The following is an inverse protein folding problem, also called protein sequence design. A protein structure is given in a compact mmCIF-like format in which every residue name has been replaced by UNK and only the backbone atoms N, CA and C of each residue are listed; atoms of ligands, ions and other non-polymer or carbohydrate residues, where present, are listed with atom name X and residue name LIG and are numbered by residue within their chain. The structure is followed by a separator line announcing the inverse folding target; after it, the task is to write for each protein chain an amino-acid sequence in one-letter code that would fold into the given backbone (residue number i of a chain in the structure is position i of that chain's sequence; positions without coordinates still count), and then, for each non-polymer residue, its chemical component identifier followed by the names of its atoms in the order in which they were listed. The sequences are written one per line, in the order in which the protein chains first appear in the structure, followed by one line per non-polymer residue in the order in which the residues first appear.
data_IF_958085782190
#
_entry.id   IF_958085782190
#
_cell.length_a   1.000
_cell.length_b   1.000
_cell.length_c   1.000
_cell.angle_alpha   90.00
_cell.angle_beta   90.00
_cell.angle_gamma   90.00
#
_symmetry.space_group_name_H-M   'P 1'
#
loop_
_entity.id
_entity.type
_entity.pdbx_description
1 polymer ?
#
# COMPACT_ATOMS: atom_id res chain seq x y z
N UNK A 1 -18.83 -13.59 23.34
CA UNK A 1 -17.32 -14.98 23.01
C UNK A 1 -16.09 -14.62 22.90
N UNK A 2 -15.47 -14.41 23.70
CA UNK A 2 -14.12 -14.27 24.22
C UNK A 2 -13.19 -15.95 23.56
N UNK A 3 -12.68 -15.63 22.42
CA UNK A 3 -11.64 -16.41 22.09
C UNK A 3 -10.89 -17.12 23.53
N UNK A 4 -11.36 -18.07 23.59
CA UNK A 4 -10.44 -18.66 24.46
C UNK A 4 -8.44 -19.15 23.67
N UNK A 5 -7.68 -18.21 23.58
CA UNK A 5 -6.31 -18.27 23.33
C UNK A 5 -5.67 -19.68 23.75
N UNK A 6 -6.20 -20.54 23.09
CA UNK A 6 -5.20 -21.80 23.52
C UNK A 6 -4.20 -22.14 23.12
N UNK A 7 -3.43 -21.19 24.20
CA UNK A 7 -2.20 -21.99 23.67
C UNK A 7 -1.51 -23.21 23.76
N UNK A 8 -0.80 -23.36 22.44
CA UNK A 8 -0.62 -24.29 22.19
C UNK A 8 0.67 -24.98 23.28
N UNK A 9 0.29 -26.14 24.04
CA UNK A 9 1.11 -27.01 25.15
C UNK A 9 2.72 -26.88 24.51
N UNK A 10 3.58 -25.64 24.84
CA UNK A 10 5.27 -26.06 24.25
C UNK A 10 5.75 -27.25 24.72
N UNK A 11 5.06 -28.18 25.89
CA UNK A 11 5.88 -29.83 25.70
C UNK A 11 5.46 -30.18 24.74
N UNK A 12 4.18 -30.44 24.48
CA UNK A 12 3.55 -31.00 23.05
C UNK A 12 4.46 -30.71 21.61
N UNK A 13 4.67 -29.47 21.71
CA UNK A 13 5.17 -28.84 20.67
C UNK A 13 6.72 -29.55 20.25
N UNK A 14 7.40 -29.11 22.05
CA UNK A 14 8.81 -29.69 21.50
C UNK A 14 9.30 -31.23 21.87
N UNK A 15 7.79 -31.94 22.09
CA UNK A 15 8.05 -33.05 21.81
C UNK A 15 7.27 -34.12 20.58
N UNK A 16 7.21 -33.11 19.53
CA UNK A 16 6.58 -33.54 17.90
C UNK A 16 8.26 -33.87 17.45
N UNK A 17 7.38 -34.23 16.08
CA UNK A 17 9.05 -34.69 15.06
C UNK A 17 9.40 -33.23 14.83
N UNK A 18 10.68 -33.29 14.02
CA UNK A 18 10.96 -32.10 13.25
C UNK A 18 9.96 -31.42 12.20
N UNK A 19 9.42 -32.57 11.42
CA UNK A 19 8.54 -32.21 10.53
C UNK A 19 7.69 -31.60 10.86
N UNK A 20 7.10 -32.00 11.96
CA UNK A 20 5.84 -31.49 13.00
C UNK A 20 6.07 -29.52 13.12
N UNK A 21 7.29 -29.52 13.76
CA UNK A 21 7.64 -28.36 14.03
C UNK A 21 7.80 -27.50 13.21
N UNK A 22 8.89 -27.73 12.33
CA UNK A 22 8.98 -26.94 10.82
C UNK A 22 7.92 -26.53 10.46
N UNK A 23 6.76 -27.37 10.15
CA UNK A 23 5.07 -27.16 9.36
C UNK A 23 4.61 -25.93 10.19
N UNK A 24 4.38 -25.87 11.64
CA UNK A 24 3.93 -25.45 12.75
C UNK A 24 4.68 -23.64 12.30
N UNK A 25 6.08 -23.77 12.18
CA UNK A 25 6.42 -22.47 12.09
C UNK A 25 6.51 -22.11 10.46
N UNK A 26 6.36 -22.58 9.86
CA UNK A 26 6.36 -22.07 8.42
C UNK A 26 4.87 -22.09 8.22
N UNK A 27 3.68 -22.44 8.62
CA UNK A 27 2.13 -22.07 8.64
C UNK A 27 2.13 -20.18 8.81
N UNK A 28 2.55 -19.83 9.57
CA UNK A 28 2.45 -18.69 10.04
C UNK A 28 2.81 -17.41 9.00
N UNK A 29 3.75 -17.77 8.47
CA UNK A 29 5.08 -17.23 7.28
C UNK A 29 4.10 -17.12 6.06
N UNK A 30 3.88 -18.74 5.20
CA UNK A 30 3.39 -18.97 4.67
C UNK A 30 1.89 -18.53 4.44
N UNK A 31 0.98 -18.39 5.31
CA UNK A 31 -0.50 -17.90 5.72
C UNK A 31 0.04 -16.29 5.10
N UNK A 32 0.78 -15.60 5.71
CA UNK A 32 1.12 -14.16 5.24
C UNK A 32 1.20 -13.96 4.27
N UNK A 33 2.36 -14.51 3.66
CA UNK A 33 2.94 -14.55 2.35
C UNK A 33 1.48 -14.82 1.08
N UNK A 34 0.61 -15.84 1.33
CA UNK A 34 -0.16 -16.11 0.13
C UNK A 34 -1.20 -14.95 0.91
N UNK A 35 -1.70 -14.33 1.37
CA UNK A 35 -2.38 -13.15 1.43
C UNK A 35 -2.21 -12.02 1.30
N UNK A 36 -0.43 -11.73 1.05
CA UNK A 36 0.33 -10.62 0.95
C UNK A 36 0.05 -10.72 -0.74
N UNK A 37 0.65 -12.14 -1.36
CA UNK A 37 0.28 -12.56 -2.54
C UNK A 37 -1.26 -12.14 -3.28
N UNK A 38 -2.12 -12.60 -2.43
CA UNK A 38 -3.48 -11.93 -2.90
C UNK A 38 -4.17 -11.03 -3.12
N UNK A 39 -3.87 -10.02 -2.03
CA UNK A 39 -3.75 -8.44 -1.91
C UNK A 39 -2.57 -7.44 -3.57
N UNK A 40 -1.63 -7.95 -3.69
CA UNK A 40 -0.70 -7.79 -4.81
C UNK A 40 -1.61 -8.12 -6.11
N UNK A 41 -1.97 -9.12 -6.13
CA UNK A 41 -2.75 -9.61 -7.55
C UNK A 41 -3.79 -8.54 -7.69
N UNK A 42 -4.70 -8.14 -6.41
CA UNK A 42 -5.90 -7.12 -6.69
C UNK A 42 -5.36 -6.10 -6.61
N UNK A 43 -4.52 -5.67 -6.01
CA UNK A 43 -3.76 -4.48 -6.45
C UNK A 43 -3.05 -3.78 -8.11
N UNK A 44 -2.34 -5.06 -8.40
CA UNK A 44 -2.33 -5.46 -9.84
C UNK A 44 -3.20 -4.92 -10.78
N UNK A 45 -4.57 -5.37 -10.56
CA UNK A 45 -5.53 -5.43 -11.14
C UNK A 45 -6.18 -3.88 -11.05
N UNK A 46 -6.11 -3.04 -9.85
CA UNK A 46 -6.66 -2.00 -10.18
C UNK A 46 -5.49 -0.46 -10.09
N UNK A 47 -4.15 -0.98 -9.79
CA UNK A 47 -3.12 -0.15 -9.36
C UNK A 47 -2.24 0.46 -10.71
N UNK A 48 -2.86 0.18 -12.26
CA UNK A 48 -2.10 0.33 -13.14
C UNK A 48 -2.74 1.73 -13.51
N UNK A 49 -4.11 2.32 -13.01
CA UNK A 49 -3.97 3.70 -13.75
C UNK A 49 -4.80 4.24 -12.57
N UNK A 50 -4.30 5.74 -12.80
CA UNK A 50 -5.02 6.78 -11.78
C UNK A 50 -6.00 7.63 -13.15
N UNK A 51 -7.04 7.44 -11.95
CA UNK A 51 -7.99 8.66 -12.27
C UNK A 51 -7.39 10.31 -11.30
N UNK A 52 -7.71 11.42 -12.18
CA UNK A 52 -7.98 12.30 -11.27
C UNK A 52 -9.68 13.07 -11.08
N UNK A 53 -10.03 12.61 -10.03
CA UNK A 53 -11.26 12.79 -9.28
C UNK A 53 -11.58 14.16 -8.52
N UNK A 54 -12.34 15.46 -9.14
CA UNK A 54 -12.63 16.13 -8.12
C UNK A 54 -13.58 16.20 -7.04
N UNK A 55 -12.88 16.37 -6.07
CA UNK A 55 -13.35 15.98 -4.81
C UNK A 55 -14.57 17.08 -4.05
N UNK A 56 -14.19 18.41 -4.80
CA UNK A 56 -14.79 19.79 -4.50
C UNK A 56 -14.09 20.60 -5.19
N UNK A 57 -15.05 21.63 -5.57
CA UNK A 57 -15.34 22.68 -6.38
C UNK A 57 -15.18 24.18 -5.73
N UNK A 58 -14.57 25.21 -5.53
CA UNK A 58 -14.42 26.10 -4.71
C UNK A 58 -15.78 27.35 -5.75
N UNK A 59 -16.53 27.84 -4.40
CA UNK A 59 -17.92 28.32 -5.16
C UNK A 59 -17.25 29.65 -5.68
N UNK A 60 -17.79 30.28 -7.17
CA UNK A 60 -17.53 31.40 -8.15
C UNK A 60 -16.07 31.24 -8.15
N UNK A 61 -15.24 30.27 -8.64
CA UNK A 61 -14.01 30.08 -8.73
C UNK A 61 -14.34 30.00 -10.61
N UNK A 62 -13.44 29.56 -11.05
CA UNK A 62 -13.23 29.91 -13.09
C UNK A 62 -13.60 28.45 -12.49
N UNK A 63 -13.36 27.38 -12.21
CA UNK A 63 -13.93 25.71 -12.72
C UNK A 63 -14.98 25.79 -12.15
N UNK A 64 -15.72 26.30 -11.07
CA UNK A 64 -17.20 26.36 -10.78
C UNK A 64 -18.01 27.44 -11.78
N UNK A 65 -17.56 28.00 -12.29
CA UNK A 65 -18.09 29.39 -13.41
C UNK A 65 -18.33 28.49 -14.62
N UNK A 66 -17.26 27.97 -14.80
CA UNK A 66 -17.05 26.44 -16.07
C UNK A 66 -18.23 25.82 -15.87
N UNK A 67 -18.67 25.18 -15.18
CA UNK A 67 -19.64 24.10 -14.31
C UNK A 67 -18.88 22.70 -14.37
N UNK A 68 -17.94 22.83 -13.53
CA UNK A 68 -17.53 21.56 -12.93
C UNK A 68 -17.66 21.38 -11.73
N UNK A 69 -17.80 20.09 -11.58
CA UNK A 69 -18.80 19.45 -10.32
C UNK A 69 -18.06 18.69 -9.57
N UNK A 70 -18.09 18.66 -8.38
CA UNK A 70 -17.32 17.29 -7.47
C UNK A 70 -18.34 16.23 -7.82
N UNK A 71 -17.39 14.95 -8.68
CA UNK A 71 -17.85 13.84 -9.21
C UNK A 71 -17.11 13.80 -10.62
N UNK A 72 -16.71 15.03 -11.09
CA UNK A 72 -16.21 15.07 -12.45
C UNK A 72 -14.78 13.92 -12.03
N UNK A 73 -14.04 13.49 -13.35
CA UNK A 73 -12.66 13.29 -13.88
C UNK A 73 -12.19 13.92 -14.63
N UNK A 74 -11.10 14.71 -14.39
CA UNK A 74 -10.20 15.35 -15.79
C UNK A 74 -9.14 14.71 -16.20
N UNK A 75 -10.04 14.41 -17.78
CA UNK A 75 -9.69 13.41 -18.92
C UNK A 75 -8.24 13.98 -19.51
N UNK A 76 -8.46 14.94 -19.64
CA UNK A 76 -7.28 16.34 -20.50
C UNK A 76 -7.26 17.47 -20.28
N UNK A 77 -6.38 18.27 -20.50
CA UNK A 77 -5.97 19.77 -20.81
C UNK A 77 -5.87 19.96 -21.77
N UNK A 78 -6.11 20.91 -22.55
CA UNK A 78 -5.45 21.45 -23.77
C UNK A 78 -4.57 20.44 -24.72
N UNK A 79 -5.19 18.94 -24.97
CA UNK A 79 -5.25 17.96 -25.64
C UNK A 79 -3.89 17.02 -24.84
N UNK A 80 -3.38 17.61 -23.73
CA UNK A 80 -2.77 16.57 -22.65
C UNK A 80 -3.83 15.84 -21.47
N UNK A 81 -3.41 14.43 -22.10
CA UNK A 81 -3.53 13.62 -21.14
C UNK A 81 -3.51 13.58 -19.81
N UNK A 82 -4.52 13.76 -18.65
CA UNK A 82 -4.37 14.10 -17.08
C UNK A 82 -4.10 12.59 -16.72
N UNK A 83 -3.10 12.06 -15.53
CA UNK A 83 -3.46 10.81 -15.69
C UNK A 83 -2.47 10.97 -13.90
N UNK A 84 -2.63 11.89 -13.84
CA UNK A 84 -1.76 12.09 -12.46
C UNK A 84 -2.16 13.83 -11.86
N UNK A 85 -2.38 14.19 -10.74
CA UNK A 85 -2.26 15.50 -10.54
C UNK A 85 -0.93 16.24 -11.20
N UNK A 86 0.57 15.79 -10.89
CA UNK A 86 1.33 16.41 -11.36
C UNK A 86 1.39 16.55 -12.90
N UNK A 87 0.74 15.96 -13.63
CA UNK A 87 -0.17 15.97 -15.49
C UNK A 87 -0.63 17.22 -15.21
N UNK A 88 -1.98 17.58 -14.47
CA UNK A 88 -3.06 17.99 -14.23
C UNK A 88 -2.66 19.65 -13.75
N UNK A 89 -0.96 19.85 -12.68
CA UNK A 89 -0.48 20.65 -12.69
C UNK A 89 0.36 21.23 -13.44
N UNK A 90 0.89 20.86 -14.25
CA UNK A 90 1.42 21.16 -15.36
C UNK A 90 1.05 21.22 -16.81
N UNK A 91 -0.30 20.46 -17.16
CA UNK A 91 -0.92 21.27 -17.97
C UNK A 91 -1.31 22.84 -17.97
N UNK A 92 -2.36 22.66 -16.83
CA UNK A 92 -2.74 24.32 -16.18
C UNK A 92 -1.96 25.67 -15.96
N UNK A 93 -0.59 25.42 -16.02
CA UNK A 93 0.76 26.01 -15.49
C UNK A 93 0.83 27.20 -17.09
N UNK A 94 0.31 26.42 -18.32
CA UNK A 94 0.76 26.96 -19.84
C UNK A 94 0.12 28.10 -19.85
N UNK A 95 -1.29 27.83 -19.74
CA UNK A 95 -2.05 29.29 -20.34
C UNK A 95 -3.03 29.51 -19.27
N UNK A 96 -3.81 30.25 -19.49
CA UNK A 96 -4.63 31.50 -18.32
C UNK A 96 -5.81 30.41 -18.73
N UNK A 97 -6.07 30.47 -20.04
CA UNK A 97 -7.17 29.42 -20.09
C UNK A 97 -7.20 28.48 -20.79
N UNK A 98 -7.73 27.44 -20.09
CA UNK A 98 -7.54 26.11 -20.89
C UNK A 98 -8.82 25.38 -21.18
N UNK A 99 -8.49 24.44 -22.05
CA UNK A 99 -10.02 23.75 -22.64
C UNK A 99 -9.63 22.51 -21.94
N UNK A 100 -11.02 21.95 -20.84
CA UNK A 100 -10.12 20.65 -19.72
C UNK A 100 -11.45 19.63 -20.52
N UNK A 101 -11.40 18.74 -20.80
CA UNK A 101 -12.25 17.60 -20.92
C UNK A 101 -12.76 16.78 -19.65
N UNK A 102 -13.70 16.97 -19.26
CA UNK A 102 -14.30 15.96 -17.73
C UNK A 102 -15.33 15.48 -18.33
N UNK A 103 -15.24 14.33 -17.43
CA UNK A 103 -16.27 13.12 -17.47
C UNK A 103 -17.05 13.42 -16.41
N UNK A 104 -18.00 14.26 -16.48
CA UNK A 104 -19.36 13.55 -15.73
C UNK A 104 -19.90 12.34 -14.53
N UNK A 105 -20.32 12.41 -13.45
CA UNK A 105 -20.88 11.26 -12.30
C UNK A 105 -21.86 10.41 -13.37
N UNK A 106 -22.57 11.21 -14.10
CA UNK A 106 -23.68 10.21 -15.16
C UNK A 106 -22.62 9.67 -16.41
N UNK A 107 -21.64 9.61 -16.40
CA UNK A 107 -20.48 8.97 -17.58
C UNK A 107 -20.56 9.77 -18.68
N UNK A 108 -20.95 10.80 -18.95
CA UNK A 108 -20.97 11.99 -20.11
C UNK A 108 -19.78 12.88 -20.28
N UNK A 109 -19.14 12.56 -21.13
CA UNK A 109 -17.66 13.88 -21.19
C UNK A 109 -18.21 14.65 -21.90
N UNK A 110 -17.66 16.65 -21.80
CA UNK A 110 -18.16 17.30 -21.48
C UNK A 110 -16.50 18.22 -21.68
N UNK A 111 -16.30 19.15 -23.10
CA UNK A 111 -15.33 20.13 -22.92
C UNK A 111 -15.22 21.38 -22.25
N UNK A 112 -15.06 21.95 -21.77
CA UNK A 112 -15.04 23.29 -20.16
C UNK A 112 -13.71 23.99 -20.88
N UNK A 113 -14.05 25.35 -21.17
CA UNK A 113 -13.15 25.98 -21.20
C UNK A 113 -12.98 26.95 -20.09
N UNK A 114 -12.04 27.00 -18.91
CA UNK A 114 -12.08 27.19 -18.11
C UNK A 114 -10.78 28.53 -18.04
N UNK A 115 -10.74 29.90 -17.92
CA UNK A 115 -9.65 30.78 -17.57
C UNK A 115 -9.47 31.56 -15.76
N UNK A 116 -8.57 31.29 -15.46
CA UNK A 116 -7.91 31.88 -14.34
C UNK A 116 -7.59 32.77 -14.85
N UNK A 117 -7.85 34.31 -13.87
CA UNK A 117 -7.37 35.38 -13.66
C UNK A 117 -5.97 35.83 -13.40
N UNK A 118 -5.11 36.31 -14.47
CA UNK A 118 -3.40 36.61 -14.21
C UNK A 118 -2.74 36.41 -12.97
N UNK A 119 -3.77 37.06 -11.65
CA UNK A 119 -3.49 37.22 -10.40
C UNK A 119 -3.73 35.79 -9.71
N UNK A 120 -4.32 35.31 -9.96
CA UNK A 120 -5.01 33.41 -9.54
C UNK A 120 -3.70 32.47 -10.09
N UNK A 121 -3.72 31.44 -9.22
CA UNK A 121 -2.41 30.39 -9.54
C UNK A 121 -3.00 28.90 -9.73
N UNK A 122 -4.73 29.34 -9.15
CA UNK A 122 -5.68 28.18 -9.78
C UNK A 122 -6.73 28.13 -9.70
N UNK A 123 -7.61 27.26 -10.60
CA UNK A 123 -8.76 27.10 -11.25
C UNK A 123 -9.82 26.88 -9.98
N UNK A 124 -9.21 26.69 -9.09
CA UNK A 124 -10.47 26.22 -7.32
C UNK A 124 -10.96 25.05 -7.81
N UNK A 125 -10.41 23.98 -8.62
CA UNK A 125 -10.45 22.70 -7.68
C UNK A 125 -9.47 21.82 -6.78
N UNK A 126 -10.81 21.37 -6.18
CA UNK A 126 -9.84 19.58 -4.95
C UNK A 126 -9.53 18.91 -5.85
N UNK A 127 -8.76 17.82 -5.70
CA UNK A 127 -8.66 16.72 -6.63
C UNK A 127 -8.16 16.04 -5.61
N UNK A 128 -8.21 14.58 -5.76
CA UNK A 128 -7.99 13.21 -5.45
C UNK A 128 -7.09 12.42 -6.93
N UNK A 129 -6.23 11.56 -6.48
CA UNK A 129 -6.23 10.74 -7.32
C UNK A 129 -6.92 9.33 -6.83
N UNK A 130 -7.72 8.61 -7.78
CA UNK A 130 -7.81 7.04 -7.28
C UNK A 130 -7.73 6.41 -8.78
N UNK A 131 -7.91 5.38 -8.19
CA UNK A 131 -8.21 4.42 -9.30
C UNK A 131 -9.04 4.03 -10.24
N UNK A 132 -8.75 4.07 -11.51
CA UNK A 132 -9.50 4.73 -12.41
C UNK A 132 -10.59 4.03 -12.51
N UNK A 133 -10.37 2.49 -12.03
CA UNK A 133 -11.17 1.81 -12.58
C UNK A 133 -12.45 1.79 -10.97
N UNK A 134 -12.40 2.45 -10.12
CA UNK A 134 -12.81 2.84 -8.86
C UNK A 134 -13.54 4.03 -8.82
N UNK A 135 -13.42 4.77 -9.76
CA UNK A 135 -14.00 6.33 -10.10
C UNK A 135 -15.80 6.05 -9.52
N UNK A 136 -16.42 5.05 -10.13
CA UNK A 136 -17.70 4.98 -10.19
C UNK A 136 -18.42 4.67 -8.73
N UNK A 137 -17.23 4.24 -7.70
CA UNK A 137 -17.64 4.43 -6.49
C UNK A 137 -17.76 5.43 -5.47
N UNK A 138 -17.28 6.22 -6.17
CA UNK A 138 -16.81 7.97 -5.50
C UNK A 138 -15.38 7.65 -4.73
N UNK A 139 -14.94 9.03 -4.42
CA UNK A 139 -13.37 9.60 -4.48
C UNK A 139 -13.04 8.94 -3.15
N UNK A 140 -14.56 9.08 -2.15
CA UNK A 140 -14.21 8.24 -0.80
C UNK A 140 -14.10 7.03 -0.43
N UNK A 141 -14.81 6.21 -1.23
CA UNK A 141 -15.08 4.77 -1.32
C UNK A 141 -13.80 4.17 -2.14
N UNK A 142 -13.40 4.43 -3.06
CA UNK A 142 -12.53 4.13 -3.82
C UNK A 142 -11.06 3.60 -2.95
N UNK A 143 -10.84 5.10 -2.46
CA UNK A 143 -9.61 5.15 -1.36
C UNK A 143 -9.71 4.88 -0.41
N UNK A 144 -11.03 4.66 0.31
CA UNK A 144 -11.23 3.46 1.17
C UNK A 144 -10.45 1.93 0.69
N UNK A 145 -11.03 1.47 -0.13
CA UNK A 145 -10.80 0.22 -0.86
C UNK A 145 -9.22 -0.03 -1.09
N UNK A 146 -8.62 1.08 -1.68
CA UNK A 146 -7.70 0.63 -1.66
C UNK A 146 -6.69 1.02 -1.01
N UNK A 147 -7.02 2.05 0.27
CA UNK A 147 -6.29 1.65 1.40
C UNK A 147 -6.07 0.50 2.37
N UNK A 148 -7.62 -0.63 2.03
CA UNK A 148 -7.53 -1.82 2.72
C UNK A 148 -7.16 -2.64 1.74
N UNK A 149 -6.59 -2.76 0.68
CA UNK A 149 -6.41 -3.77 -0.23
C UNK A 149 -4.27 -3.58 0.31
N UNK A 150 -3.93 -2.21 0.13
CA UNK A 150 -3.02 -1.56 0.08
C UNK A 150 -1.85 -2.48 1.80
N UNK A 151 -2.42 -1.21 2.79
CA UNK A 151 -2.36 -2.23 4.12
C UNK A 151 -2.04 -3.53 4.67
N UNK A 152 -3.60 -3.86 3.48
CA UNK A 152 -3.65 -5.42 3.91
C UNK A 152 -2.46 -6.25 3.09
N UNK A 153 -1.75 -5.64 1.97
CA UNK A 153 -0.49 -6.34 1.67
C UNK A 153 0.68 -6.07 2.13
N UNK A 154 0.95 -4.60 2.44
CA UNK A 154 1.87 -3.98 3.34
C UNK A 154 2.22 -4.63 4.91
N UNK A 155 0.88 -5.13 5.78
CA UNK A 155 0.83 -5.45 6.98
C UNK A 155 1.18 -7.18 6.76
N UNK A 156 0.46 -7.96 5.85
CA UNK A 156 1.00 -9.53 5.73
C UNK A 156 2.47 -9.46 5.10
N UNK A 157 2.43 -8.51 4.07
CA UNK A 157 4.04 -8.96 4.13
C UNK A 157 4.87 -8.66 5.09
N UNK A 158 4.69 -7.55 5.06
CA UNK A 158 5.50 -7.36 6.94
C UNK A 158 5.57 -8.18 7.77
N UNK A 159 4.30 -9.22 8.20
CA UNK A 159 3.92 -9.93 9.27
C UNK A 159 5.06 -11.55 8.64
N UNK A 160 5.15 -11.78 7.52
CA UNK A 160 5.87 -12.46 6.94
C UNK A 160 7.12 -12.88 6.76
N UNK A 161 7.52 -11.28 6.49
CA UNK A 161 8.88 -10.85 6.83
C UNK A 161 9.81 -11.47 7.95
N UNK A 162 9.05 -10.72 9.18
CA UNK A 162 8.98 -10.87 10.31
C UNK A 162 9.30 -11.68 10.86
N UNK A 163 8.09 -12.53 10.45
CA UNK A 163 8.29 -14.22 11.78
C UNK A 163 9.34 -14.95 10.50
N UNK A 164 9.18 -14.58 9.23
CA UNK A 164 10.83 -15.85 8.68
C UNK A 164 12.05 -15.04 8.69
N UNK A 165 12.21 -13.92 9.47
CA UNK A 165 13.64 -13.65 10.09
C UNK A 165 13.93 -14.27 11.03
N UNK A 166 15.52 -14.48 11.22
CA UNK A 166 16.09 -15.58 12.45
C UNK A 166 16.14 -14.46 13.53
N UNK A 167 15.33 -13.90 14.06
CA UNK A 167 15.28 -13.50 15.32
C UNK A 167 15.04 -14.02 16.22
N UNK A 168 15.36 -13.94 17.91
CA UNK A 168 14.90 -14.66 19.38
C UNK A 168 13.23 -15.12 19.04
N UNK A 169 12.72 -14.17 18.92
CA UNK A 169 10.91 -14.31 19.38
C UNK A 169 9.88 -14.78 18.04
N UNK A 170 10.74 -14.98 16.96
CA UNK A 170 10.11 -15.21 15.58
C UNK A 170 10.17 -16.86 15.31
N UNK A 171 8.89 -17.24 14.38
CA UNK A 171 9.01 -18.85 13.87
C UNK A 171 10.31 -18.88 13.11
N UNK A 172 11.14 -18.42 11.86
CA UNK A 172 12.53 -18.01 11.63
C UNK A 172 13.24 -18.73 12.90
N UNK A 173 13.58 -17.98 13.73
CA UNK A 173 14.98 -18.19 14.60
C UNK A 173 14.55 -19.68 15.02
N UNK A 174 13.25 -20.16 15.49
CA UNK A 174 13.02 -21.26 16.04
C UNK A 174 13.19 -22.45 14.69
N UNK A 175 12.52 -21.98 13.96
CA UNK A 175 12.59 -22.99 12.36
C UNK A 175 14.20 -23.36 11.98
N UNK A 176 14.99 -22.32 12.08
CA UNK A 176 16.87 -22.40 11.86
C UNK A 176 17.15 -22.85 12.90
N UNK A 177 16.89 -22.54 14.57
CA UNK A 177 17.71 -23.55 15.70
C UNK A 177 17.49 -25.26 15.26
N UNK A 178 15.82 -25.57 14.97
CA UNK A 178 15.91 -26.79 15.16
C UNK A 178 16.67 -27.11 14.39
N UNK A 179 16.73 -26.78 12.94
CA UNK A 179 17.16 -27.71 11.63
C UNK A 179 19.15 -27.44 12.06
N UNK A 180 19.45 -26.76 12.44
CA UNK A 180 21.07 -26.72 13.08
C UNK A 180 21.50 -27.39 14.10
N UNK A 181 20.50 -27.31 15.32
CA UNK A 181 20.41 -28.73 16.36
C UNK A 181 20.19 -29.80 15.92
N UNK A 182 19.56 -30.03 15.04
CA UNK A 182 19.26 -31.32 14.33
C UNK A 182 20.46 -32.21 13.82
N UNK A 183 21.51 -31.31 12.91
CA UNK A 183 22.45 -31.82 12.11
C UNK A 183 23.43 -31.74 13.20
N UNK A 184 24.15 -30.61 14.10
CA UNK A 184 24.95 -30.19 14.47
C UNK A 184 25.41 -30.54 16.42
N UNK A 185 23.89 -30.74 17.03
CA UNK A 185 23.44 -30.95 18.58
C UNK A 185 24.09 -29.43 18.52
N UNK A 186 25.15 -29.33 19.95
CA UNK A 186 25.61 -28.28 20.75
C UNK A 186 25.90 -27.56 19.81
N UNK A 187 27.08 -27.67 18.94
CA UNK A 187 27.15 -26.62 18.18
C UNK A 187 25.90 -25.84 16.65
N UNK A 188 25.37 -26.36 16.66
CA UNK A 188 24.23 -26.08 15.61
C UNK A 188 23.58 -25.40 16.88
N UNK A 189 23.29 -25.52 17.66
CA UNK A 189 22.59 -24.44 18.61
C UNK A 189 23.59 -22.98 19.32
N UNK A 190 24.80 -23.69 19.02
CA UNK A 190 25.62 -21.88 18.86
C UNK A 190 25.45 -21.44 18.08
N UNK A 191 25.49 -21.75 16.93
CA UNK A 191 26.02 -21.11 15.42
C UNK A 191 24.70 -20.47 15.36
N UNK A 192 23.11 -21.11 15.69
CA UNK A 192 21.43 -20.41 15.10
C UNK A 192 21.68 -19.36 16.08
N UNK A 193 22.35 -19.28 17.51
CA UNK A 193 22.19 -18.10 18.99
C UNK A 193 23.57 -17.32 18.03
N UNK A 194 23.78 -17.17 17.08
CA UNK A 194 25.40 -16.50 16.64
C UNK A 194 24.48 -15.84 15.75
N UNK A 195 23.96 -16.35 14.39
CA UNK A 195 22.72 -15.87 13.43
C UNK A 195 21.99 -14.97 14.27
N UNK A 196 21.31 -15.31 15.27
CA UNK A 196 20.13 -14.30 15.58
C UNK A 196 20.71 -13.33 16.46
N UNK A 197 21.68 -13.06 17.00
CA UNK A 197 22.68 -12.11 17.93
C UNK A 197 22.78 -11.31 16.26
N UNK A 198 24.00 -11.75 15.33
CA UNK A 198 24.72 -10.74 14.49
C UNK A 198 22.96 -9.93 13.82
N UNK A 199 22.04 -10.71 13.28
CA UNK A 199 20.85 -10.09 12.55
C UNK A 199 20.32 -9.04 13.71
N UNK A 200 20.54 -9.55 14.83
CA UNK A 200 19.69 -8.34 15.58
C UNK A 200 20.60 -7.09 15.72
N UNK A 201 21.73 -7.09 15.71
CA UNK A 201 22.91 -6.17 15.96
C UNK A 201 22.61 -5.30 14.46
N UNK A 202 22.84 -5.84 13.07
CA UNK A 202 22.53 -5.39 12.10
C UNK A 202 21.46 -4.23 11.92
N UNK A 203 20.05 -5.58 12.39
CA UNK A 203 19.37 -4.10 12.68
C UNK A 203 19.19 -3.40 13.18
N UNK A 204 19.75 -3.05 14.34
CA UNK A 204 19.96 -2.30 15.48
C UNK A 204 21.03 -1.01 14.80
N UNK A 205 21.93 -1.50 14.12
CA UNK A 205 23.05 -0.30 13.43
C UNK A 205 21.97 0.05 11.91
N UNK A 206 21.49 -0.40 11.50
CA UNK A 206 20.30 -0.22 10.47
C UNK A 206 19.95 0.83 10.67
N UNK A 207 19.29 0.77 11.72
CA UNK A 207 18.03 1.80 12.13
C UNK A 207 18.80 3.21 12.78
N UNK A 208 20.14 2.99 13.52
CA UNK A 208 20.86 4.02 14.27
C UNK A 208 21.60 5.16 12.89
N UNK A 209 22.25 4.57 12.18
CA UNK A 209 22.34 4.94 11.08
C UNK A 209 21.91 6.35 10.00
N UNK A 210 20.08 5.73 9.99
CA UNK A 210 19.24 6.42 10.00
C UNK A 210 18.16 7.77 10.23
N UNK A 211 19.12 7.43 11.77
CA UNK A 211 18.58 8.85 12.73
C UNK A 211 19.74 9.59 12.57
N UNK A 212 20.95 9.77 12.30
CA UNK A 212 22.58 10.52 12.38
C UNK A 212 22.07 10.85 11.20
N UNK A 213 21.50 10.84 9.97
CA UNK A 213 21.76 11.52 8.63
C UNK A 213 20.09 12.05 8.07
#
# INVERSE_FOLDING_TARGET
MFGAFVEPDEEKVKNSSLASRARLYMAGITANMFLALLFFAVLSVFGTQYAVLVTSVQINSPAYNAGIQPGDVILEVDGHKIHSIWDLKQALQEKLCNNIVVRHANGQTELLTVCRKANEKYIGVYVGEVPASLVGLGPETARAIYYIIFWGFVINLSLAMINAAPLFVTDGAQLLNDMLVAVGGKVGKTVSLSVQIVTLLLLLLGVNLRVIG
#
